data_IF_746355797108
#
_entry.id   IF_746355797108
#
_cell.length_a   1.000
_cell.length_b   1.000
_cell.length_c   1.000
_cell.angle_alpha   90.00
_cell.angle_beta   90.00
_cell.angle_gamma   90.00
#
_symmetry.space_group_name_H-M   'P 1'
#
loop_
_entity.id
_entity.type
_entity.pdbx_description
1 polymer ?
#
# COMPACT_ATOMS: atom_id res chain seq x y z
N UNK A 1 0.60 27.29 -7.70
CA UNK A 1 -0.33 26.11 -7.11
C UNK A 1 -0.12 24.99 -7.20
N UNK A 2 0.59 24.11 -6.37
CA UNK A 2 1.07 22.61 -6.15
C UNK A 2 -0.30 22.19 -6.00
N UNK A 3 -1.11 21.45 -7.41
CA UNK A 3 -2.57 20.41 -6.76
C UNK A 3 -1.80 19.51 -5.85
N UNK A 4 -2.58 19.21 -4.88
CA UNK A 4 -2.48 18.11 -4.50
C UNK A 4 -2.96 17.15 -5.13
N UNK A 5 -2.32 15.57 -4.30
CA UNK A 5 -2.64 14.63 -5.47
C UNK A 5 -4.19 13.77 -5.37
N UNK A 6 -4.57 13.86 -3.48
CA UNK A 6 -6.10 14.17 -3.66
C UNK A 6 -6.99 14.27 -4.40
N UNK A 7 -6.82 15.46 -5.16
CA UNK A 7 -7.77 16.23 -5.87
C UNK A 7 -7.48 15.77 -7.34
N UNK A 8 -6.19 15.28 -7.58
CA UNK A 8 -5.57 14.83 -8.85
C UNK A 8 -6.37 13.98 -9.04
N UNK A 9 -6.58 12.71 -8.18
CA UNK A 9 -7.15 11.64 -7.68
C UNK A 9 -8.78 11.13 -7.98
N UNK A 10 -9.03 12.37 -7.75
CA UNK A 10 -10.20 13.01 -7.29
C UNK A 10 -10.60 11.99 -5.59
N UNK A 11 -10.07 12.07 -4.88
CA UNK A 11 -10.36 11.14 -3.27
C UNK A 11 -11.03 11.75 -2.71
N UNK A 12 -12.39 12.47 -2.78
CA UNK A 12 -12.88 13.87 -1.80
C UNK A 12 -13.66 13.04 -0.88
N UNK A 13 -14.27 12.01 -1.05
CA UNK A 13 -15.16 11.39 -0.49
C UNK A 13 -14.47 10.62 0.78
N UNK A 14 -15.34 9.36 1.09
CA UNK A 14 -14.42 8.33 1.99
C UNK A 14 -14.38 6.97 0.84
N UNK A 15 -13.07 5.87 1.46
CA UNK A 15 -12.87 5.17 0.62
C UNK A 15 -12.45 3.97 1.37
N UNK A 16 -11.91 2.89 0.38
CA UNK A 16 -10.60 1.88 0.03
C UNK A 16 -9.90 2.00 -0.77
N UNK A 17 -8.43 2.79 -0.44
CA UNK A 17 -7.71 2.41 -2.32
C UNK A 17 -6.81 1.38 -1.86
N UNK A 18 -6.48 0.57 -3.10
CA UNK A 18 -5.65 -0.73 -2.54
C UNK A 18 -4.35 -0.06 -4.35
N UNK A 19 -3.39 -0.17 -3.50
CA UNK A 19 -2.42 0.34 -4.58
C UNK A 19 -1.53 -0.95 -4.34
N UNK A 20 -1.35 -1.15 -6.28
CA UNK A 20 -0.68 -2.54 -6.46
C UNK A 20 0.44 -1.80 -7.81
N UNK A 21 1.08 -3.11 -7.72
CA UNK A 21 2.68 -2.43 -9.11
C UNK A 21 3.47 -2.74 -8.22
N UNK A 22 4.71 -1.55 -8.57
CA UNK A 22 5.81 -1.04 -8.17
C UNK A 22 6.59 0.22 -8.34
N UNK A 23 7.63 -0.02 -7.63
CA UNK A 23 7.46 1.54 -8.06
C UNK A 23 7.10 3.17 -7.31
N UNK A 24 7.29 2.85 -6.10
CA UNK A 24 6.90 3.86 -5.30
C UNK A 24 5.40 4.11 -4.13
N UNK A 25 4.55 2.83 -4.28
CA UNK A 25 3.52 1.96 -3.54
C UNK A 25 3.49 2.58 -2.21
N UNK A 26 4.84 2.55 -1.55
CA UNK A 26 4.35 2.50 -0.16
C UNK A 26 4.51 4.01 -0.15
N UNK A 27 5.65 5.00 -0.90
CA UNK A 27 5.64 6.45 -1.27
C UNK A 27 4.42 6.96 -1.27
N UNK A 28 4.01 6.76 -2.23
CA UNK A 28 2.35 7.25 -2.59
C UNK A 28 1.51 7.10 -1.21
N UNK A 29 1.13 5.82 -0.58
CA UNK A 29 0.48 5.25 0.85
C UNK A 29 0.62 6.43 1.51
N UNK A 30 1.97 6.63 2.34
CA UNK A 30 1.96 7.92 3.01
C UNK A 30 1.85 9.44 2.87
N UNK A 31 2.24 9.39 1.03
CA UNK A 31 2.02 11.12 0.88
C UNK A 31 -0.21 10.93 0.68
N UNK A 32 -0.57 9.95 0.48
CA UNK A 32 -2.24 10.55 0.39
C UNK A 32 -2.59 10.14 1.86
N UNK A 33 -2.15 9.53 2.43
CA UNK A 33 -2.53 9.19 4.17
C UNK A 33 -1.84 10.42 4.41
N UNK A 34 -0.99 11.49 4.40
CA UNK A 34 -0.37 12.88 5.24
C UNK A 34 -1.51 14.01 4.45
N UNK A 35 -1.96 14.29 3.32
CA UNK A 35 -2.94 15.05 2.36
C UNK A 35 -4.22 14.70 2.66
N UNK A 36 -4.49 13.52 2.75
CA UNK A 36 -6.28 12.97 3.23
C UNK A 36 -6.29 13.77 5.04
N UNK A 37 -5.12 13.33 6.15
CA UNK A 37 -4.88 13.66 7.23
C UNK A 37 -4.81 14.76 7.47
N UNK A 38 -4.39 15.86 7.03
CA UNK A 38 -4.14 17.30 6.94
C UNK A 38 -5.92 17.74 6.25
N UNK A 39 -6.20 16.96 5.39
CA UNK A 39 -7.61 17.39 5.30
C UNK A 39 -8.82 17.70 5.93
N UNK A 40 -8.62 16.50 7.48
CA UNK A 40 -8.81 16.15 8.83
C UNK A 40 -9.46 14.87 8.80
N UNK A 41 -9.03 14.48 7.45
CA UNK A 41 -9.89 12.70 7.65
C UNK A 41 -9.37 11.76 8.02
N UNK A 42 -9.90 11.01 8.79
CA UNK A 42 -9.57 9.77 9.50
C UNK A 42 -8.72 9.08 8.48
N UNK A 43 -7.63 8.19 8.45
CA UNK A 43 -6.91 7.25 7.78
C UNK A 43 -5.92 6.41 8.31
N UNK A 44 -6.70 4.98 7.75
CA UNK A 44 -5.82 4.04 7.94
C UNK A 44 -4.82 3.54 6.84
N UNK A 45 -3.35 3.38 7.23
CA UNK A 45 -2.67 2.92 6.30
C UNK A 45 -2.16 1.54 6.76
N UNK A 46 -1.85 0.43 5.55
CA UNK A 46 -1.92 -1.00 5.78
C UNK A 46 -1.68 -1.62 4.50
N UNK A 47 -1.31 -3.09 5.33
CA UNK A 47 -1.20 -4.02 3.72
C UNK A 47 -1.72 -5.18 3.78
N UNK A 48 -2.03 -5.75 2.39
CA UNK A 48 -2.43 -7.58 2.70
C UNK A 48 -1.28 -8.13 2.60
N UNK A 49 0.16 -7.71 2.02
CA UNK A 49 1.24 -8.63 2.49
C UNK A 49 2.36 -8.17 3.54
N UNK A 50 3.91 -7.51 3.14
CA UNK A 50 4.24 -7.26 4.31
C UNK A 50 4.84 -6.19 3.45
N UNK A 51 4.95 -4.94 4.69
CA UNK A 51 5.23 -3.67 4.46
C UNK A 51 7.00 -3.26 5.44
N UNK A 52 7.60 -2.56 5.28
CA UNK A 52 8.64 -2.15 6.64
C UNK A 52 7.97 -1.41 7.82
N UNK A 53 8.75 -1.06 8.99
CA UNK A 53 8.07 -0.96 10.05
C UNK A 53 8.06 0.94 9.32
N UNK A 54 7.39 1.85 9.52
CA UNK A 54 6.88 3.01 8.96
C UNK A 54 7.82 3.48 9.88
N UNK A 55 8.56 4.85 9.36
CA UNK A 55 9.30 5.74 10.64
C UNK A 55 8.48 6.72 10.75
N UNK A 56 8.53 7.79 11.78
CA UNK A 56 7.58 8.69 12.24
C UNK A 56 7.05 10.09 11.36
N UNK A 57 7.75 9.93 10.37
CA UNK A 57 7.32 11.18 9.53
C UNK A 57 6.35 10.18 8.62
N UNK A 58 6.79 8.79 8.18
CA UNK A 58 5.82 8.21 7.17
C UNK A 58 3.85 7.82 8.15
N UNK A 59 4.65 7.84 9.26
CA UNK A 59 3.32 7.28 9.96
C UNK A 59 3.68 7.78 11.87
N UNK A 60 2.86 8.76 12.16
CA UNK A 60 3.27 9.08 13.71
C UNK A 60 2.65 8.11 14.65
N UNK A 61 1.94 7.17 14.06
CA UNK A 61 1.85 5.73 14.69
C UNK A 61 1.66 4.60 14.27
N UNK A 62 2.38 3.79 14.81
CA UNK A 62 2.12 2.16 13.77
C UNK A 62 1.47 1.11 15.29
N UNK A 63 0.59 0.54 14.85
CA UNK A 63 -0.49 -0.31 16.08
C UNK A 63 0.27 -1.56 15.32
N UNK A 64 0.29 -2.54 16.11
CA UNK A 64 0.63 -3.76 16.14
C UNK A 64 -0.43 -4.44 17.12
N UNK A 65 -1.50 -5.15 16.03
CA UNK A 65 -2.28 -6.01 16.76
C UNK A 65 -2.77 -6.65 15.98
N UNK A 66 -3.10 -8.36 16.13
CA UNK A 66 -3.96 -9.20 15.35
C UNK A 66 -5.23 -9.46 15.44
N UNK A 67 -5.78 -9.29 16.84
CA UNK A 67 -7.33 -8.73 17.24
C UNK A 67 -7.97 -8.14 16.54
N UNK A 68 -9.03 -8.10 15.59
CA UNK A 68 -9.19 -6.73 15.28
C UNK A 68 -10.47 -6.13 16.07
N UNK A 69 -11.42 -6.58 16.80
CA UNK A 69 -11.84 -5.91 17.89
C UNK A 69 -11.24 -5.08 18.66
N UNK A 70 -10.25 -5.64 19.03
CA UNK A 70 -8.81 -4.88 19.85
C UNK A 70 -8.47 -3.73 18.85
N UNK A 71 -7.76 -4.34 17.76
CA UNK A 71 -7.85 -2.87 17.22
C UNK A 71 -8.49 -1.81 16.77
N UNK A 72 -9.68 -1.98 16.54
CA UNK A 72 -10.74 -1.15 16.53
C UNK A 72 -11.14 -0.51 17.34
N UNK A 73 -10.88 -0.96 18.68
CA UNK A 73 -11.11 -0.09 20.02
C UNK A 73 -9.92 0.64 20.25
N UNK A 74 -8.60 0.19 20.08
CA UNK A 74 -7.35 0.85 20.19
C UNK A 74 -7.48 2.24 18.85
N UNK A 75 -7.82 1.78 18.26
CA UNK A 75 -8.05 2.90 16.75
C UNK A 75 -8.93 3.82 17.29
N UNK A 76 -9.83 3.93 17.78
CA UNK A 76 -11.06 5.12 18.31
C UNK A 76 -10.44 5.78 19.35
N UNK A 77 -9.27 5.21 20.43
CA UNK A 77 -8.56 6.17 21.12
C UNK A 77 -7.38 7.11 20.18
N UNK A 78 -6.54 6.33 19.29
CA UNK A 78 -6.05 6.61 18.51
C UNK A 78 -6.36 8.16 17.24
N UNK A 79 -7.60 7.98 16.92
CA UNK A 79 -8.21 8.95 16.29
C UNK A 79 -8.85 10.09 17.14
N UNK A 80 -8.44 10.56 18.31
CA UNK A 80 -8.97 11.13 19.23
C UNK A 80 -7.64 12.09 19.23
N UNK A 81 -6.17 11.80 18.80
CA UNK A 81 -5.29 12.36 19.00
C UNK A 81 -4.49 12.90 17.33
N UNK A 82 -4.86 11.44 16.87
CA UNK A 82 -4.01 11.81 14.59
C UNK A 82 -5.32 11.31 14.26
N UNK A 83 -5.21 12.18 12.90
CA UNK A 83 -5.93 11.89 11.74
C UNK A 83 -5.54 10.92 10.87
N UNK A 84 -4.17 10.23 10.87
CA UNK A 84 -3.32 9.02 10.65
C UNK A 84 -2.74 8.47 11.37
N UNK A 85 -2.73 7.01 11.19
CA UNK A 85 -1.61 5.36 11.64
C UNK A 85 -1.70 4.70 10.80
N UNK A 86 -0.54 3.95 11.30
CA UNK A 86 -0.96 2.57 10.54
C UNK A 86 -0.78 1.55 11.46
N UNK A 87 -1.44 -0.04 10.62
CA UNK A 87 -1.82 -0.87 11.30
C UNK A 87 -1.11 -1.84 10.74
N UNK A 88 -0.94 -3.27 11.46
CA UNK A 88 -1.02 -4.68 10.64
C UNK A 88 -0.57 -5.53 12.06
N UNK A 89 -0.48 -6.37 11.27
CA UNK A 89 -1.01 -8.13 12.56
C UNK A 89 0.22 -8.64 13.40
N UNK A 90 1.43 -8.31 12.72
CA UNK A 90 2.09 -8.66 13.66
C UNK A 90 3.70 -8.42 13.08
N UNK A 91 5.28 -8.66 13.89
CA UNK A 91 6.26 -7.93 13.18
C UNK A 91 6.87 -9.73 13.07
N UNK A 92 7.33 -9.70 11.76
CA UNK A 92 8.55 -10.85 11.78
C UNK A 92 9.78 -11.03 12.23
N UNK A 93 10.11 -11.23 12.92
CA UNK A 93 11.21 -11.72 13.88
C UNK A 93 12.82 -11.49 13.00
N UNK A 94 12.48 -12.54 11.72
CA UNK A 94 13.49 -12.63 10.88
C UNK A 94 13.62 -11.43 9.83
N UNK A 95 12.56 -10.88 9.53
CA UNK A 95 12.64 -9.85 8.49
C UNK A 95 12.68 -8.38 9.12
N UNK A 96 12.44 -8.42 10.03
CA UNK A 96 11.90 -7.17 11.08
C UNK A 96 10.77 -6.35 10.63
N UNK A 97 10.29 -6.53 9.52
CA UNK A 97 8.77 -6.08 8.64
C UNK A 97 7.71 -7.01 9.58
N UNK A 98 6.69 -5.97 9.08
CA UNK A 98 5.28 -6.32 9.31
C UNK A 98 4.48 -6.93 8.49
N UNK A 99 3.80 -7.81 8.74
CA UNK A 99 2.59 -8.64 8.29
C UNK A 99 1.35 -7.88 8.55
N UNK A 100 0.99 -8.13 6.92
CA UNK A 100 -0.44 -7.49 6.57
C UNK A 100 -1.83 -8.24 7.23
N UNK A 101 -2.98 -7.38 6.92
CA UNK A 101 -4.24 -8.06 7.45
C UNK A 101 -4.55 -8.96 6.24
N UNK A 102 -5.19 -10.13 6.98
CA UNK A 102 -6.17 -11.08 6.13
C UNK A 102 -7.18 -9.88 4.96
N UNK A 103 -7.80 -10.34 4.28
CA UNK A 103 -8.81 -9.35 3.73
C UNK A 103 -10.03 -8.66 4.47
N UNK A 104 -10.62 -10.40 5.37
CA UNK A 104 -11.41 -10.11 6.10
C UNK A 104 -11.23 -9.14 7.40
N UNK A 105 -10.24 -8.92 7.74
CA UNK A 105 -9.85 -7.66 8.61
C UNK A 105 -9.83 -6.39 7.88
N UNK A 106 -9.54 -6.35 7.13
CA UNK A 106 -9.81 -4.94 6.16
C UNK A 106 -11.17 -4.64 5.86
N UNK A 107 -11.86 -5.64 5.19
CA UNK A 107 -13.01 -5.88 5.74
C UNK A 107 -14.11 -5.08 7.05
N UNK A 108 -13.56 -6.11 7.58
CA UNK A 108 -14.44 -5.54 9.08
C UNK A 108 -13.75 -4.09 9.42
N UNK A 109 -12.35 -3.68 9.65
CA UNK A 109 -12.27 -2.20 9.49
C UNK A 109 -12.65 -1.48 8.76
N UNK A 110 -13.34 -1.20 7.21
CA UNK A 110 -13.82 -0.76 6.99
C UNK A 110 -15.32 -0.55 7.66
N UNK A 111 -15.99 -1.59 7.47
CA UNK A 111 -17.25 -1.45 8.20
C UNK A 111 -17.45 -1.15 9.64
N UNK A 112 -16.41 -1.05 10.20
CA UNK A 112 -16.78 -0.08 11.79
C UNK A 112 -16.87 1.32 11.46
N UNK A 113 -16.74 1.96 10.18
CA UNK A 113 -17.21 3.17 10.13
C UNK A 113 -16.72 4.35 10.73
N UNK A 114 -15.37 3.55 10.95
CA UNK A 114 -14.27 4.95 12.14
C UNK A 114 -13.31 5.42 11.13
N UNK A 115 -13.30 5.30 9.91
CA UNK A 115 -12.12 5.60 9.38
C UNK A 115 -12.73 6.12 7.90
N UNK A 116 -12.42 7.47 7.74
CA UNK A 116 -12.87 8.24 6.26
C UNK A 116 -11.93 7.33 5.14
N UNK A 117 -10.83 6.79 5.14
CA UNK A 117 -10.02 6.46 4.79
C UNK A 117 -9.46 5.13 4.77
N UNK A 118 -9.15 4.22 4.12
CA UNK A 118 -8.35 3.02 4.58
C UNK A 118 -7.41 3.05 3.02
N UNK A 119 -6.13 3.08 3.25
CA UNK A 119 -4.98 2.57 2.12
C UNK A 119 -4.35 1.46 2.21
N UNK A 120 -4.47 0.61 1.29
CA UNK A 120 -4.03 -0.82 1.61
C UNK A 120 -2.70 -1.11 0.32
N UNK A 121 -1.67 -1.05 0.82
CA UNK A 121 -0.55 -1.66 -0.02
C UNK A 121 -1.07 -3.18 -0.57
N UNK A 122 -1.37 -3.44 -1.59
CA UNK A 122 -2.02 -4.99 -1.96
C UNK A 122 -1.58 -6.25 -2.52
N UNK A 123 -0.24 -5.62 -2.85
CA UNK A 123 0.99 -6.61 -3.64
C UNK A 123 2.75 -6.09 -2.98
N UNK A 124 3.45 -7.35 -3.00
CA UNK A 124 4.84 -7.18 -2.89
C UNK A 124 5.74 -7.16 -4.15
N UNK A 125 6.66 -6.41 -4.20
CA UNK A 125 7.55 -5.94 -5.16
C UNK A 125 8.90 -5.76 -4.78
N UNK A 126 9.40 -6.26 -4.05
CA UNK A 126 10.99 -6.56 -3.02
C UNK A 126 11.49 -4.99 -3.52
N UNK A 127 10.78 -4.05 -3.69
CA UNK A 127 11.13 -2.05 -3.95
C UNK A 127 11.80 -2.34 -4.83
N UNK A 128 11.34 -2.80 -5.91
CA UNK A 128 11.63 -2.93 -7.75
C UNK A 128 11.19 -1.85 -8.06
N UNK A 129 11.21 -1.14 -9.13
CA UNK A 129 10.44 -0.66 -9.84
C UNK A 129 9.56 -1.16 -10.51
N UNK A 130 10.30 -2.06 -11.49
CA UNK A 130 8.59 -2.75 -12.19
C UNK A 130 8.61 -4.46 -11.31
N UNK A 131 7.40 -5.27 -12.01
CA UNK A 131 7.02 -6.34 -11.25
C UNK A 131 6.13 -6.43 -12.69
N UNK A 132 6.06 -8.38 -12.50
CA UNK A 132 4.66 -8.87 -12.96
C UNK A 132 3.82 -9.68 -11.78
N UNK A 133 2.28 -9.43 -11.60
CA UNK A 133 1.96 -10.03 -10.97
C UNK A 133 2.18 -11.61 -10.95
N UNK A 134 1.66 -12.43 -10.15
CA UNK A 134 1.58 -13.74 -10.32
C UNK A 134 0.56 -14.46 -9.69
N UNK A 135 0.25 -15.56 -9.50
CA UNK A 135 -1.51 -16.12 -9.54
C UNK A 135 -2.14 -15.98 -8.40
N UNK A 136 -1.27 -15.56 -6.98
CA UNK A 136 -1.68 -15.32 -6.31
C UNK A 136 -1.70 -14.10 -5.69
N UNK A 137 -1.66 -13.06 -6.91
CA UNK A 137 -1.58 -11.06 -6.39
C UNK A 137 -2.22 -10.97 -7.90
N UNK A 138 -2.61 -9.39 -7.73
CA UNK A 138 -2.55 -8.74 -6.15
C UNK A 138 -3.72 -9.47 -5.34
N UNK A 139 -3.37 -8.71 -3.86
CA UNK A 139 -4.35 -9.22 -3.07
C UNK A 139 -5.41 -8.46 -2.24
N UNK A 140 -6.33 -7.69 -3.30
CA UNK A 140 -7.03 -7.32 -3.24
C UNK A 140 -7.92 -6.89 -2.59
N UNK A 141 -8.74 -6.28 -0.95
CA UNK A 141 -10.00 -6.43 -0.70
C UNK A 141 -10.88 -6.26 -1.73
N UNK A 142 -11.83 -7.17 -1.18
CA UNK A 142 -13.59 -6.36 -2.48
C UNK A 142 -14.01 -5.04 -1.99
N UNK A 143 -14.25 -5.09 -0.65
CA UNK A 143 -14.24 -3.49 -0.21
C UNK A 143 -13.49 -2.14 -0.56
N UNK A 144 -12.38 -2.82 -1.99
CA UNK A 144 -12.03 -1.61 -2.17
C UNK A 144 -12.68 -1.12 -3.25
N UNK A 145 -12.92 0.75 -2.72
CA UNK A 145 -13.25 1.55 -4.09
C UNK A 145 -12.30 2.23 -4.89
N UNK A 146 -11.11 1.90 -4.83
CA UNK A 146 -10.12 2.94 -5.91
C UNK A 146 -8.90 1.65 -5.79
N UNK A 147 -8.59 1.35 -7.21
CA UNK A 147 -7.07 0.97 -7.34
C UNK A 147 -6.29 1.67 -8.59
N UNK A 148 -5.07 1.55 -7.54
CA UNK A 148 -4.42 2.65 -8.15
C UNK A 148 -2.87 1.67 -8.52
N UNK A 149 -2.52 1.40 -10.19
CA UNK A 149 -1.85 0.78 -10.15
C UNK A 149 -0.58 2.01 -10.58
N UNK A 150 0.48 1.35 -9.89
CA UNK A 150 1.95 2.09 -10.03
C UNK A 150 3.02 1.14 -10.83
N UNK A 151 3.66 1.91 -11.73
CA UNK A 151 5.30 1.57 -12.16
C UNK A 151 6.03 2.21 -12.28
N UNK A 152 7.54 1.82 -12.02
CA UNK A 152 8.33 2.90 -11.12
C UNK A 152 8.92 3.47 -12.90
N UNK A 153 8.80 4.93 -13.24
CA UNK A 153 9.98 5.48 -14.74
C UNK A 153 10.80 4.73 -14.79
N UNK A 154 11.84 4.79 -13.65
CA UNK A 154 13.31 4.43 -13.45
C UNK A 154 13.70 2.76 -13.83
N UNK A 155 12.47 2.37 -13.35
CA UNK A 155 12.51 0.51 -14.91
C UNK A 155 13.16 1.18 -15.76
N UNK A 156 12.52 2.64 -17.28
CA UNK A 156 13.31 2.60 -18.15
C UNK A 156 14.74 2.95 -18.52
N UNK A 157 14.84 2.28 -19.71
CA UNK A 157 16.11 1.78 -19.92
C UNK A 157 17.51 0.95 -19.50
N UNK A 158 16.55 -0.03 -17.96
CA UNK A 158 17.27 -1.11 -17.14
C UNK A 158 16.92 -2.11 -17.99
N UNK A 159 18.18 -3.37 -17.75
CA UNK A 159 18.26 -4.42 -18.25
C UNK A 159 16.52 -5.30 -17.78
N UNK A 160 15.45 -5.83 -18.32
CA UNK A 160 14.75 -6.76 -17.92
C UNK A 160 15.20 -7.70 -17.34
N UNK A 161 15.35 -8.29 -15.91
CA UNK A 161 16.49 -9.28 -14.97
C UNK A 161 15.81 -8.70 -13.69
N UNK A 162 16.01 -9.99 -12.67
CA UNK A 162 15.91 -10.08 -11.59
C UNK A 162 16.50 -8.95 -10.92
N UNK A 163 17.55 -8.22 -11.54
CA UNK A 163 17.79 -6.88 -10.48
C UNK A 163 16.97 -5.67 -10.80
N UNK A 164 16.52 -5.47 -11.94
CA UNK A 164 15.36 -4.40 -11.88
C UNK A 164 13.81 -4.59 -11.97
N UNK A 165 13.47 -5.82 -11.90
CA UNK A 165 12.33 -6.26 -12.75
C UNK A 165 11.35 -7.29 -11.12
N UNK A 166 10.78 -7.12 -10.31
CA UNK A 166 10.01 -9.14 -9.58
C UNK A 166 9.12 -9.65 -10.71
N UNK A 167 10.22 -10.67 -10.67
CA UNK A 167 10.00 -11.75 -11.33
C UNK A 167 9.89 -11.65 -13.28
N UNK A 168 10.82 -11.45 -13.38
CA UNK A 168 11.26 -11.14 -14.70
C UNK A 168 11.28 -12.14 -15.50
N UNK A 169 11.05 -13.21 -15.46
CA UNK A 169 10.64 -13.87 -16.44
C UNK A 169 9.15 -13.88 -16.58
N UNK A 170 8.12 -13.99 -15.89
CA UNK A 170 7.14 -13.64 -16.04
C UNK A 170 6.75 -12.36 -16.45
N UNK A 171 7.03 -11.45 -16.57
CA UNK A 171 7.42 -9.62 -17.00
C UNK A 171 7.96 -10.26 -18.79
N UNK A 172 8.51 -10.79 -18.97
CA UNK A 172 8.81 -11.36 -20.30
C UNK A 172 7.77 -11.86 -20.72
N UNK A 173 7.40 -13.15 -19.82
CA UNK A 173 6.75 -13.66 -20.78
C UNK A 173 5.15 -13.17 -21.26
N UNK A 174 4.85 -12.00 -20.32
CA UNK A 174 3.38 -11.26 -20.60
C UNK A 174 3.66 -9.91 -21.62
N UNK A 175 4.82 -9.64 -21.61
CA UNK A 175 4.88 -8.53 -23.01
C UNK A 175 5.98 -8.50 -24.39
N UNK A 176 6.46 -10.30 -24.18
CA UNK A 176 7.15 -10.60 -25.24
C UNK A 176 8.52 -10.14 -25.06
N UNK A 177 8.99 -8.75 -24.54
CA UNK A 177 10.43 -8.65 -23.62
C UNK A 177 11.52 -9.45 -23.78
N UNK A 178 12.29 -9.67 -24.17
CA UNK A 178 13.08 -11.06 -23.90
C UNK A 178 14.24 -10.17 -22.82
N UNK A 179 14.45 -11.90 -21.75
CA UNK A 179 15.27 -11.59 -20.54
C UNK A 179 16.58 -10.10 -21.00
N UNK A 180 17.20 -9.44 -20.57
CA UNK A 180 18.35 -8.67 -20.73
C UNK A 180 17.99 -7.54 -20.97
N UNK A 181 17.61 -7.75 -22.37
CA UNK A 181 16.85 -6.22 -23.00
C UNK A 181 16.32 -5.06 -22.41
N UNK A 182 16.65 -4.13 -22.75
CA UNK A 182 16.58 -2.43 -21.92
C UNK A 182 15.02 -2.33 -22.16
N UNK A 183 14.28 -2.02 -20.86
CA UNK A 183 12.44 -1.41 -20.67
C UNK A 183 13.03 -0.45 -21.08
N UNK A 184 11.64 -0.82 -22.50
CA UNK A 184 11.33 0.55 -23.11
C UNK A 184 9.81 1.25 -22.19
N UNK A 185 8.75 2.34 -22.61
CA UNK A 185 7.90 2.93 -22.79
C UNK A 185 6.67 2.48 -23.18
#
# INVERSE_FOLDING_TARGET
MTNLLIDTLQLKERGVISLIGAGGKTSLMFRLAKELADSGKNVLTTTTTKIFMPNPDESPVTIIEADVDVLIKKSKSYLAHYHHFSACSERDSTTGKLNGFALNTITKLWMAGIFDWIIVEADGAKRKPLKATDTHEPVVPSVSTHLIHITGLDAVGKSLDDKHVHRARIFSNNTGLGLGKPIDE
#
